data_IF_666074388544
#
_entry.id   IF_666074388544
#
_cell.length_a   1.000
_cell.length_b   1.000
_cell.length_c   1.000
_cell.angle_alpha   90.00
_cell.angle_beta   90.00
_cell.angle_gamma   90.00
#
_symmetry.space_group_name_H-M   'P 1'
#
loop_
_entity.id
_entity.type
_entity.pdbx_description
1 polymer ?
#
# COMPACT_ATOMS: atom_id res chain seq x y z
N UNK A 1 5.36 -15.99 -30.99
CA UNK A 1 5.16 -14.19 -30.76
C UNK A 1 4.44 -13.28 -32.09
N UNK A 2 3.64 -13.52 -32.19
CA UNK A 2 3.55 -12.38 -33.28
C UNK A 2 2.54 -11.06 -32.81
N UNK A 3 2.90 -9.86 -33.09
CA UNK A 3 2.57 -8.64 -32.82
C UNK A 3 1.38 -8.33 -34.18
N UNK A 4 0.20 -8.30 -33.47
CA UNK A 4 -0.78 -7.71 -34.53
C UNK A 4 -1.09 -6.40 -34.24
N UNK A 5 -1.20 -5.31 -34.61
CA UNK A 5 -1.41 -4.16 -34.87
C UNK A 5 -2.70 -3.70 -35.54
N UNK A 6 -3.77 -3.60 -35.01
CA UNK A 6 -4.58 -2.98 -35.70
C UNK A 6 -5.62 -1.58 -35.70
N UNK A 7 -5.82 -0.67 -36.35
CA UNK A 7 -6.89 0.77 -35.84
C UNK A 7 -7.37 0.87 -34.85
N UNK A 8 -7.24 -0.02 -33.74
CA UNK A 8 -8.23 0.05 -32.45
C UNK A 8 -7.03 0.16 -31.32
N UNK A 9 -5.78 -1.09 -31.69
CA UNK A 9 -4.90 -1.44 -30.35
C UNK A 9 -4.16 -1.94 -31.32
N UNK A 10 -3.21 -2.90 -29.99
CA UNK A 10 -2.28 -3.75 -29.93
C UNK A 10 -2.97 -5.17 -29.30
N UNK A 11 -2.95 -6.05 -30.44
CA UNK A 11 -3.11 -7.33 -30.08
C UNK A 11 -2.05 -8.44 -29.91
N UNK A 12 -1.31 -9.09 -28.70
CA UNK A 12 -0.37 -9.76 -28.41
C UNK A 12 -1.29 -11.31 -28.94
N UNK A 13 -0.71 -12.12 -29.77
CA UNK A 13 -1.44 -13.42 -30.27
C UNK A 13 -0.24 -14.37 -29.60
N UNK A 14 -0.45 -14.85 -28.71
CA UNK A 14 0.31 -16.02 -27.60
C UNK A 14 -0.10 -17.88 -28.43
N UNK A 15 0.57 -17.95 -29.40
CA UNK A 15 0.79 -19.14 -30.23
C UNK A 15 1.55 -20.35 -29.27
N UNK A 16 1.94 -20.23 -28.84
CA UNK A 16 2.46 -21.69 -27.69
C UNK A 16 2.12 -21.42 -26.19
N UNK A 17 1.66 -22.54 -25.89
CA UNK A 17 0.97 -22.83 -24.27
C UNK A 17 2.14 -22.77 -23.04
N UNK A 18 3.35 -22.60 -23.52
CA UNK A 18 4.23 -22.06 -22.62
C UNK A 18 4.44 -20.31 -22.63
N UNK A 19 4.14 -19.44 -23.38
CA UNK A 19 4.26 -18.38 -23.74
C UNK A 19 3.03 -17.81 -22.83
N UNK A 20 1.64 -18.44 -23.40
CA UNK A 20 0.04 -18.06 -22.10
C UNK A 20 0.29 -18.29 -20.80
N UNK A 21 1.32 -19.24 -20.17
CA UNK A 21 1.50 -19.74 -19.28
C UNK A 21 2.69 -18.60 -18.22
N UNK A 22 3.80 -18.31 -18.76
CA UNK A 22 4.46 -16.76 -18.85
C UNK A 22 3.59 -15.62 -18.53
N UNK A 23 2.53 -15.78 -19.51
CA UNK A 23 1.96 -14.37 -19.23
C UNK A 23 0.87 -14.69 -18.24
N UNK A 24 0.35 -15.74 -17.73
CA UNK A 24 -0.77 -16.41 -16.31
C UNK A 24 0.07 -15.69 -15.07
N UNK A 25 1.36 -16.16 -15.15
CA UNK A 25 2.56 -15.88 -14.00
C UNK A 25 2.76 -14.21 -13.89
N UNK A 26 2.81 -13.69 -15.08
CA UNK A 26 3.02 -12.12 -15.14
C UNK A 26 2.09 -11.36 -14.71
N UNK A 27 1.07 -11.72 -15.46
CA UNK A 27 -0.47 -11.09 -15.02
C UNK A 27 -1.12 -11.26 -13.50
N UNK A 28 -0.43 -12.45 -12.48
CA UNK A 28 -0.96 -12.66 -11.72
C UNK A 28 0.27 -11.70 -10.74
N UNK A 29 1.22 -12.00 -10.85
CA UNK A 29 2.24 -11.34 -10.12
C UNK A 29 1.81 -9.37 -10.36
N UNK A 30 1.61 -9.30 -11.11
CA UNK A 30 1.01 -7.74 -11.50
C UNK A 30 -0.32 -7.53 -10.20
N UNK A 31 -1.19 -8.43 -10.64
CA UNK A 31 -2.30 -7.91 -9.50
C UNK A 31 -2.17 -8.53 -8.09
N UNK A 32 -1.29 -9.12 -8.09
CA UNK A 32 -0.95 -9.21 -6.56
C UNK A 32 0.04 -7.90 -5.45
N UNK A 33 0.92 -7.26 -7.03
CA UNK A 33 1.17 -6.21 -6.19
C UNK A 33 0.93 -4.85 -6.46
N UNK A 34 -0.28 -4.83 -7.17
CA UNK A 34 -1.29 -3.37 -7.48
C UNK A 34 -2.25 -4.06 -6.09
N UNK A 35 -2.40 -5.07 -5.71
CA UNK A 35 -3.31 -5.29 -4.38
C UNK A 35 -2.46 -4.76 -3.07
N UNK A 36 -1.44 -4.92 -3.23
CA UNK A 36 -0.26 -4.72 -2.31
C UNK A 36 -0.14 -3.14 -2.14
N UNK A 37 0.35 -2.72 -3.07
CA UNK A 37 0.13 -1.37 -3.48
C UNK A 37 -1.05 -0.19 -2.74
N UNK A 38 -2.19 -1.01 -3.23
CA UNK A 38 -3.64 0.05 -2.64
C UNK A 38 -3.49 -0.43 -1.29
N UNK A 39 -3.30 -1.54 -0.66
CA UNK A 39 -3.11 -0.96 0.76
C UNK A 39 -2.25 0.06 1.05
N UNK A 40 -0.63 -0.31 1.01
CA UNK A 40 0.47 1.05 1.47
C UNK A 40 -0.07 2.06 1.47
N UNK A 41 -0.01 2.20 0.16
CA UNK A 41 -0.54 3.63 -0.17
C UNK A 41 -1.50 4.52 0.68
N UNK A 42 -2.36 3.76 1.01
CA UNK A 42 -3.40 4.26 2.77
C UNK A 42 -2.72 5.44 3.39
N UNK A 43 -3.47 6.73 3.71
CA UNK A 43 -2.79 8.02 4.73
C UNK A 43 -3.59 7.81 6.09
N UNK A 44 -3.41 8.22 7.15
CA UNK A 44 -4.06 8.33 8.35
C UNK A 44 -3.29 9.52 8.69
N UNK A 45 -4.57 10.09 9.46
CA UNK A 45 -4.67 11.47 10.40
C UNK A 45 -5.45 11.36 11.65
N UNK A 46 -4.77 12.59 12.55
CA UNK A 46 -5.64 11.89 14.02
C UNK A 46 -6.83 13.29 13.52
N UNK A 47 -7.62 12.82 12.73
CA UNK A 47 -8.97 13.64 12.53
C UNK A 47 -10.52 12.80 13.22
N UNK A 48 -11.34 13.71 14.12
CA UNK A 48 -12.27 12.97 14.36
C UNK A 48 -13.64 13.04 13.69
N UNK A 49 -13.54 13.10 12.67
CA UNK A 49 -14.75 13.23 11.28
C UNK A 49 -13.37 11.73 10.52
N UNK A 50 -14.46 11.28 9.68
CA UNK A 50 -13.83 10.79 8.04
C UNK A 50 -13.67 11.57 7.33
N UNK A 51 -13.23 11.76 6.37
CA UNK A 51 -12.87 12.97 5.42
C UNK A 51 -14.00 12.22 4.05
N UNK A 52 -14.85 12.97 4.00
CA UNK A 52 -15.76 12.73 2.82
C UNK A 52 -15.22 12.54 1.38
N UNK A 53 -15.38 11.71 0.77
CA UNK A 53 -15.00 11.35 -0.86
C UNK A 53 -13.66 10.66 -0.66
N UNK A 54 -12.91 10.08 0.38
CA UNK A 54 -11.89 9.18 0.45
C UNK A 54 -12.29 7.60 0.57
N UNK A 55 -11.48 6.70 -0.34
CA UNK A 55 -11.49 5.40 -0.27
C UNK A 55 -11.19 5.31 1.10
N UNK A 56 -10.05 5.76 2.28
CA UNK A 56 -9.99 5.43 3.23
C UNK A 56 -9.66 6.25 4.37
N UNK A 57 -10.10 5.09 5.59
CA UNK A 57 -9.73 6.36 7.11
C UNK A 57 -9.07 6.74 7.30
N UNK A 58 -9.40 8.04 7.37
CA UNK A 58 -8.22 8.73 8.10
C UNK A 58 -7.96 8.89 9.48
N UNK A 59 -8.76 8.14 10.25
CA UNK A 59 -8.39 7.76 11.25
C UNK A 59 -7.16 6.73 11.73
N UNK A 60 -6.06 7.37 12.77
CA UNK A 60 -5.05 6.72 12.92
C UNK A 60 -5.03 5.68 14.46
N UNK A 61 -6.08 6.19 14.98
CA UNK A 61 -6.01 5.71 16.56
C UNK A 61 -6.88 4.47 16.48
N UNK A 62 -8.27 4.47 15.45
CA UNK A 62 -8.75 3.04 15.38
C UNK A 62 -8.25 2.00 14.14
N UNK A 63 -7.58 2.95 13.54
CA UNK A 63 -6.25 1.81 12.68
C UNK A 63 -5.28 1.05 14.00
N UNK A 64 -4.51 1.65 14.55
CA UNK A 64 -4.07 1.68 15.70
C UNK A 64 -4.72 0.48 16.98
N UNK A 65 -6.41 0.54 16.82
CA UNK A 65 -6.76 -0.68 18.11
C UNK A 65 -6.58 0.20 19.31
N UNK A 66 -6.60 1.70 18.92
CA UNK A 66 -5.94 2.42 20.56
C UNK A 66 -6.69 4.15 20.75
N UNK A 67 -6.86 4.40 21.68
CA UNK A 67 -7.77 5.42 21.77
C UNK A 67 -6.77 6.93 21.57
N UNK A 68 -7.35 7.85 20.73
CA UNK A 68 -6.66 8.90 20.49
C UNK A 68 -4.98 9.35 21.15
N UNK A 69 -5.40 9.54 22.69
CA UNK A 69 -4.35 10.32 23.54
C UNK A 69 -3.25 8.81 23.26
N UNK A 70 -3.19 8.25 23.60
CA UNK A 70 -2.43 6.83 22.98
C UNK A 70 -1.73 6.90 21.42
N UNK A 71 -2.31 7.00 20.63
CA UNK A 71 -1.88 7.25 19.00
C UNK A 71 -1.35 8.61 19.79
N UNK A 72 -1.78 9.93 19.69
CA UNK A 72 -0.86 11.04 20.29
C UNK A 72 0.37 10.78 21.00
N UNK A 73 0.28 9.50 21.54
CA UNK A 73 1.18 9.83 22.63
C UNK A 73 2.61 8.44 21.61
N UNK A 74 2.23 8.01 20.62
CA UNK A 74 3.00 7.45 19.73
C UNK A 74 3.60 8.42 18.70
N UNK A 75 3.02 9.08 18.63
CA UNK A 75 3.71 10.00 17.41
C UNK A 75 4.79 10.74 18.31
N UNK A 76 3.95 11.59 19.29
CA UNK A 76 5.10 12.46 20.21
C UNK A 76 6.36 11.59 20.41
N UNK A 77 6.26 10.06 21.09
CA UNK A 77 7.53 9.40 21.25
C UNK A 77 8.51 8.96 19.40
N UNK A 78 7.90 9.53 18.76
CA UNK A 78 8.12 9.10 17.02
C UNK A 78 8.21 7.75 17.24
N UNK A 79 7.50 6.48 17.92
CA UNK A 79 7.49 5.31 17.96
C UNK A 79 6.96 5.05 16.22
N UNK A 80 6.07 5.98 15.84
CA UNK A 80 5.70 5.25 14.20
C UNK A 80 5.84 6.66 13.11
N UNK A 81 6.84 6.58 12.19
CA UNK A 81 7.27 7.28 11.38
C UNK A 81 5.77 8.08 10.67
N UNK A 82 6.12 9.33 10.61
CA UNK A 82 4.73 9.94 10.56
C UNK A 82 6.11 11.48 9.37
N UNK A 83 4.95 12.42 8.99
CA UNK A 83 5.53 13.30 8.33
C UNK A 83 4.30 14.72 8.48
N UNK A 84 4.62 15.61 8.56
CA UNK A 84 3.92 16.74 9.12
C UNK A 84 3.87 17.64 7.76
N UNK A 85 1.97 17.62 7.60
CA UNK A 85 1.69 18.66 6.40
C UNK A 85 0.94 19.76 6.78
N UNK A 86 1.70 20.79 6.64
CA UNK A 86 1.04 21.81 7.53
C UNK A 86 0.68 21.82 9.28
N UNK A 87 -0.75 21.87 9.54
CA UNK A 87 -1.24 21.62 10.62
C UNK A 87 -1.65 20.50 11.22
N UNK A 88 -1.53 19.39 9.98
CA UNK A 88 -2.01 18.20 10.30
C UNK A 88 -0.85 16.94 9.71
N UNK A 89 -0.89 16.15 10.88
CA UNK A 89 0.36 14.55 11.25
C UNK A 89 -0.46 13.94 10.25
N UNK A 90 0.33 12.83 8.94
CA UNK A 90 -0.01 12.27 8.47
C UNK A 90 1.23 11.02 8.37
N UNK A 91 0.10 10.19 8.81
CA UNK A 91 0.75 8.61 8.97
C UNK A 91 0.76 7.59 7.61
N UNK A 92 1.50 7.06 7.18
CA UNK A 92 1.37 5.86 5.49
C UNK A 92 0.65 4.68 6.82
N UNK A 93 0.01 3.75 5.49
CA UNK A 93 -0.23 2.25 5.91
C UNK A 93 0.81 1.96 6.27
N UNK A 94 1.69 2.13 5.72
CA UNK A 94 3.72 1.34 5.24
C UNK A 94 4.34 1.14 7.34
N UNK A 95 3.73 2.37 7.55
CA UNK A 95 4.20 3.16 8.93
C UNK A 95 3.94 2.44 9.54
N UNK A 96 2.13 2.38 9.58
CA UNK A 96 0.87 1.58 10.41
C UNK A 96 1.79 0.14 10.83
N UNK A 97 1.78 -0.63 9.63
CA UNK A 97 1.89 -2.23 9.17
C UNK A 97 3.25 -2.18 9.71
N UNK A 98 4.08 -1.27 9.57
CA UNK A 98 5.97 -1.41 10.04
C UNK A 98 5.76 -1.70 11.87
N UNK A 99 4.92 -0.62 12.44
CA UNK A 99 4.51 -0.45 13.76
C UNK A 99 4.14 -1.71 14.49
N UNK A 100 2.32 -2.12 14.19
CA UNK A 100 1.90 -3.53 14.41
C UNK A 100 2.24 -4.92 13.97
N UNK A 101 3.01 -5.14 12.76
CA UNK A 101 3.69 -6.19 12.31
C UNK A 101 5.06 -5.73 11.36
N UNK A 102 6.02 -6.09 12.09
CA UNK A 102 7.33 -5.59 11.45
C UNK A 102 7.66 -6.90 10.83
N UNK A 103 7.50 -7.72 10.82
CA UNK A 103 7.75 -9.34 10.68
C UNK A 103 7.11 -9.39 9.32
N UNK A 104 5.58 -9.30 9.30
CA UNK A 104 5.13 -9.58 8.01
C UNK A 104 4.87 -8.26 7.15
N UNK A 105 5.80 -7.02 7.60
CA UNK A 105 6.14 -5.43 6.81
C UNK A 105 7.19 -6.32 6.13
N UNK A 106 8.53 -6.82 6.71
CA UNK A 106 9.56 -7.00 6.15
C UNK A 106 9.44 -8.26 5.14
N UNK A 107 8.11 -9.38 4.64
CA UNK A 107 7.63 -10.15 4.33
C UNK A 107 7.35 -9.50 2.97
N UNK A 108 6.39 -8.36 3.47
CA UNK A 108 6.17 -7.82 2.17
C UNK A 108 6.58 -6.74 1.51
N UNK A 109 7.53 -5.73 1.81
CA UNK A 109 8.59 -5.25 0.77
C UNK A 109 9.55 -5.67 0.61
N UNK A 110 9.96 -6.94 1.28
CA UNK A 110 10.89 -7.53 0.86
C UNK A 110 12.40 -6.64 1.83
N UNK A 111 13.25 -7.44 2.10
CA UNK A 111 14.39 -7.14 3.14
C UNK A 111 15.40 -5.90 2.66
N UNK A 112 15.36 -5.71 1.63
CA UNK A 112 15.89 -4.33 1.06
C UNK A 112 15.31 -2.84 1.42
N UNK A 113 14.12 -3.13 1.81
CA UNK A 113 13.16 -1.57 1.94
C UNK A 113 12.92 -1.70 3.32
N UNK A 114 12.79 -2.78 3.97
CA UNK A 114 12.96 -2.75 5.48
C UNK A 114 13.82 -2.25 6.62
N UNK A 115 14.92 -1.41 6.23
CA UNK A 115 15.95 -1.11 6.75
C UNK A 115 16.04 0.87 6.60
N UNK A 116 15.45 1.24 6.09
CA UNK A 116 14.99 2.64 5.82
C UNK A 116 13.93 3.34 6.70
#
# INVERSE_FOLDING_TARGET
MELVINNTGVGLSLTSPQEKYILGLAAAAQASEEAKFKILSRRYTLSDERTEGLDYDDRLHERLGCCKNTAYALLRANAIRHQRMGKKIVVSESAVFRYLDPAGYAHLVGAQDAAA
#
